data_IF_384797230905
#
_entry.id   IF_384797230905
#
_cell.length_a   1.000
_cell.length_b   1.000
_cell.length_c   1.000
_cell.angle_alpha   90.00
_cell.angle_beta   90.00
_cell.angle_gamma   90.00
#
_symmetry.space_group_name_H-M   'P 1'
#
loop_
_entity.id
_entity.type
_entity.pdbx_description
1 polymer ?
#
# COMPACT_ATOMS: atom_id res chain seq x y z
N UNK A 1 19.89 9.66 -9.56
CA UNK A 1 18.70 8.82 -9.17
C UNK A 1 17.38 10.33 -8.85
N UNK A 2 16.77 10.08 -9.34
CA UNK A 2 15.49 8.99 -9.78
C UNK A 2 14.26 10.44 -10.05
N UNK A 3 13.75 9.87 -11.05
CA UNK A 3 12.56 10.71 -11.66
C UNK A 3 11.51 11.03 -10.75
N UNK A 4 11.11 12.45 -10.47
CA UNK A 4 10.17 12.54 -9.53
C UNK A 4 8.53 12.05 -9.35
N UNK A 5 8.03 10.97 -8.72
CA UNK A 5 6.52 10.31 -8.71
C UNK A 5 5.57 11.36 -8.71
N UNK A 6 4.89 11.03 -9.99
CA UNK A 6 3.90 11.82 -9.80
C UNK A 6 2.32 11.81 -9.12
N UNK A 7 1.83 12.74 -8.95
CA UNK A 7 0.26 11.92 -8.22
C UNK A 7 -0.55 11.40 -9.12
N UNK A 8 -0.11 11.72 -10.39
CA UNK A 8 -0.96 10.61 -11.39
C UNK A 8 -0.67 9.48 -11.41
N UNK A 9 1.10 8.97 -11.21
CA UNK A 9 1.36 7.59 -10.78
C UNK A 9 1.06 7.25 -9.79
N UNK A 10 1.20 7.59 -8.18
CA UNK A 10 0.25 7.25 -7.36
C UNK A 10 -1.57 7.03 -7.72
N UNK A 11 -1.87 7.86 -8.13
CA UNK A 11 -3.19 7.47 -8.66
C UNK A 11 -3.37 6.19 -9.00
N UNK A 12 -2.82 6.21 -10.30
CA UNK A 12 -2.73 5.10 -11.03
C UNK A 12 -2.56 3.59 -10.43
N UNK A 13 -1.33 3.62 -9.49
CA UNK A 13 -1.49 2.69 -8.23
C UNK A 13 -2.12 2.33 -7.73
N UNK A 14 -2.87 3.17 -7.40
CA UNK A 14 -4.37 2.59 -6.38
C UNK A 14 -5.67 2.04 -7.19
N UNK A 15 -5.32 2.69 -8.00
CA UNK A 15 -6.56 1.67 -9.58
C UNK A 15 -5.97 0.47 -9.73
N UNK A 16 -4.31 0.22 -9.76
CA UNK A 16 -3.65 -0.97 -10.17
C UNK A 16 -4.29 -2.38 -8.91
N UNK A 17 -4.53 -1.45 -8.00
CA UNK A 17 -4.04 -2.17 -7.17
C UNK A 17 -5.50 -2.85 -6.57
N UNK A 18 -6.78 -2.49 -7.64
CA UNK A 18 -7.86 -3.39 -7.44
C UNK A 18 -8.00 -4.57 -8.18
N UNK A 19 -6.74 -4.78 -8.75
CA UNK A 19 -6.37 -6.17 -9.87
C UNK A 19 -5.19 -6.98 -8.51
N UNK A 20 -5.06 -6.41 -7.33
CA UNK A 20 -4.72 -7.22 -6.39
C UNK A 20 -4.83 -9.05 -6.10
N UNK A 21 -5.78 -9.33 -6.19
CA UNK A 21 -6.23 -10.80 -5.72
C UNK A 21 -6.30 -11.59 -7.24
N UNK A 22 -6.16 -10.87 -8.65
CA UNK A 22 -6.10 -11.32 -9.92
C UNK A 22 -5.34 -12.92 -10.35
N UNK A 23 -4.10 -12.65 -9.47
CA UNK A 23 -3.30 -13.42 -9.45
C UNK A 23 -3.14 -15.10 -8.28
N UNK A 24 -4.01 -14.52 -7.15
CA UNK A 24 -4.04 -15.39 -6.10
C UNK A 24 -3.54 -16.46 -6.00
N UNK A 25 -2.84 -17.41 -5.50
CA UNK A 25 -2.61 -18.52 -4.99
C UNK A 25 -2.29 -18.98 -3.79
N UNK A 26 -2.24 -20.35 -3.46
CA UNK A 26 -2.29 -20.71 -2.08
C UNK A 26 -0.66 -20.52 -1.81
N UNK A 27 0.30 -20.65 -2.69
CA UNK A 27 2.13 -20.69 -2.26
C UNK A 27 2.20 -19.22 -1.50
N UNK A 28 1.16 -17.95 -2.45
CA UNK A 28 2.31 -16.55 -1.85
C UNK A 28 0.77 -15.82 -2.09
N UNK A 29 0.00 -16.19 -1.97
CA UNK A 29 -1.02 -15.29 -1.62
C UNK A 29 -1.12 -14.22 -2.51
N UNK A 30 -1.09 -13.10 -2.26
CA UNK A 30 -1.22 -11.94 -2.93
C UNK A 30 -0.52 -11.38 -3.56
N UNK A 31 0.76 -12.18 -3.83
CA UNK A 31 2.50 -11.43 -3.94
C UNK A 31 2.41 -11.14 -5.76
N UNK A 32 1.56 -11.89 -6.36
CA UNK A 32 1.79 -11.62 -8.04
C UNK A 32 1.22 -10.42 -8.45
N UNK A 33 -0.22 -10.18 -8.00
CA UNK A 33 -1.15 -8.81 -8.22
C UNK A 33 -0.05 -7.57 -7.37
N UNK A 34 0.64 -8.05 -6.03
CA UNK A 34 1.01 -7.00 -5.08
C UNK A 34 2.04 -6.09 -6.28
N UNK A 35 3.21 -7.34 -6.84
CA UNK A 35 4.08 -6.65 -7.77
C UNK A 35 3.72 -6.09 -9.29
N UNK A 36 2.47 -6.58 -9.63
CA UNK A 36 2.11 -6.46 -11.17
C UNK A 36 1.60 -5.09 -10.39
N UNK A 37 1.46 -4.35 -9.36
CA UNK A 37 0.58 -3.64 -9.58
C UNK A 37 1.49 -2.35 -8.92
N UNK A 38 2.52 -2.49 -8.57
CA UNK A 38 3.83 -1.65 -8.07
C UNK A 38 4.94 -1.46 -9.52
N UNK A 39 4.72 -2.83 -10.87
CA UNK A 39 5.72 -2.80 -11.31
C UNK A 39 5.97 -1.20 -12.25
N UNK A 40 4.99 -0.49 -13.04
CA UNK A 40 5.31 0.63 -13.33
C UNK A 40 5.74 1.20 -13.08
N UNK A 41 5.68 1.82 -11.61
CA UNK A 41 6.53 2.48 -10.74
C UNK A 41 7.98 2.97 -10.28
N UNK A 42 8.00 1.19 -10.06
CA UNK A 42 9.37 0.24 -9.96
C UNK A 42 9.90 0.90 -11.08
N UNK A 43 9.69 0.41 -12.42
CA UNK A 43 10.80 0.67 -13.57
C UNK A 43 10.99 1.66 -14.07
N UNK A 44 10.09 3.02 -13.11
CA UNK A 44 10.59 4.17 -13.21
C UNK A 44 11.40 4.59 -11.85
N UNK A 45 11.15 4.20 -11.07
CA UNK A 45 12.48 4.48 -9.66
C UNK A 45 14.20 4.02 -10.15
N UNK A 46 13.64 2.54 -10.56
CA UNK A 46 15.22 1.86 -11.12
C UNK A 46 15.69 2.10 -12.57
N UNK A 47 14.69 2.82 -13.53
CA UNK A 47 15.41 2.63 -14.68
C UNK A 47 16.42 1.75 -15.43
N UNK A 48 17.59 2.22 -15.45
CA UNK A 48 18.15 1.19 -16.09
C UNK A 48 19.16 0.43 -15.07
N UNK A 49 19.20 0.34 -13.93
CA UNK A 49 19.17 -0.35 -13.04
C UNK A 49 18.33 -1.67 -12.99
N UNK A 50 18.77 -2.56 -13.62
CA UNK A 50 17.94 -4.06 -13.82
C UNK A 50 18.10 -4.54 -12.79
N UNK A 51 19.66 -4.79 -12.11
CA UNK A 51 19.70 -6.07 -10.86
C UNK A 51 18.83 -5.67 -9.84
N UNK A 52 18.65 -3.78 -9.50
CA UNK A 52 17.83 -3.20 -8.30
C UNK A 52 16.57 -3.60 -8.77
N UNK A 53 16.04 -3.12 -9.85
CA UNK A 53 14.74 -3.77 -10.20
C UNK A 53 14.30 -5.39 -10.32
N UNK A 54 15.41 -6.17 -10.26
CA UNK A 54 15.12 -7.80 -10.04
C UNK A 54 15.02 -8.64 -8.90
N UNK A 55 15.73 -7.64 -8.35
CA UNK A 55 15.32 -7.53 -6.48
C UNK A 55 14.36 -7.47 -6.03
N UNK A 56 14.11 -5.95 -6.26
CA UNK A 56 12.63 -5.02 -5.48
C UNK A 56 11.16 -6.27 -6.09
N UNK A 57 11.33 -6.65 -7.58
CA UNK A 57 10.40 -7.83 -8.01
C UNK A 57 10.62 -8.98 -7.16
N UNK A 58 11.54 -9.54 -6.79
CA UNK A 58 11.66 -10.76 -6.30
C UNK A 58 11.29 -10.25 -4.98
N UNK A 59 11.49 -9.87 -4.05
CA UNK A 59 10.99 -9.29 -2.63
C UNK A 59 9.07 -8.87 -2.97
N UNK A 60 8.56 -8.51 -3.89
CA UNK A 60 7.04 -8.22 -4.01
C UNK A 60 6.39 -9.42 -3.96
N UNK A 61 7.26 -10.44 -4.89
CA UNK A 61 7.27 -12.29 -5.20
C UNK A 61 6.68 -12.85 -4.23
N UNK A 62 7.76 -12.37 -2.80
CA UNK A 62 7.43 -12.71 -1.70
C UNK A 62 5.81 -12.90 -0.71
N UNK A 63 5.50 -13.93 0.15
CA UNK A 63 4.18 -13.84 0.44
C UNK A 63 3.63 -13.15 1.49
N UNK A 64 2.47 -12.21 0.70
CA UNK A 64 2.01 -11.05 1.30
C UNK A 64 0.03 -11.61 1.17
N UNK A 65 -0.35 -11.67 2.06
CA UNK A 65 -1.64 -11.14 2.14
C UNK A 65 -2.66 -10.46 3.11
N UNK A 66 -3.12 -9.22 2.55
CA UNK A 66 -3.53 -8.44 3.61
C UNK A 66 -4.44 -7.90 2.67
N UNK A 67 -5.56 -6.88 3.24
CA UNK A 67 -6.78 -6.15 2.69
C UNK A 67 -6.66 -5.62 1.11
N UNK A 68 -7.58 -5.86 0.60
CA UNK A 68 -7.85 -5.53 -1.09
C UNK A 68 -8.05 -3.79 -0.88
N UNK A 69 -8.83 -3.59 -0.31
CA UNK A 69 -8.87 -1.72 0.20
C UNK A 69 -7.66 -1.24 0.47
N UNK A 70 -7.02 -1.71 1.33
CA UNK A 70 -6.38 -1.11 2.22
C UNK A 70 -4.97 -1.16 1.45
N UNK A 71 -4.43 -2.35 0.84
CA UNK A 71 -3.14 -2.60 0.15
C UNK A 71 -2.80 -1.41 -0.08
N UNK A 72 -3.38 -0.73 -0.87
CA UNK A 72 -2.61 1.05 -1.21
C UNK A 72 -2.05 1.91 -0.70
N UNK A 73 -2.51 1.89 0.50
CA UNK A 73 -1.52 2.19 1.84
C UNK A 73 0.07 1.92 1.66
N UNK A 74 -0.36 0.42 2.33
CA UNK A 74 0.97 -0.03 1.74
C UNK A 74 1.85 0.39 1.18
N UNK A 75 1.30 -0.17 -0.15
CA UNK A 75 2.48 0.18 -1.64
C UNK A 75 2.61 1.20 -1.77
N UNK A 76 1.90 2.41 -1.50
CA UNK A 76 2.38 3.95 -1.55
C UNK A 76 3.34 3.97 -0.61
N UNK A 77 3.07 3.88 0.70
CA UNK A 77 4.79 3.80 1.61
C UNK A 77 5.98 2.99 1.29
N UNK A 78 5.43 2.19 0.89
CA UNK A 78 7.16 1.43 0.33
C UNK A 78 7.41 1.72 -1.09
N UNK A 79 6.43 2.54 -1.98
CA UNK A 79 6.62 3.40 -3.19
C UNK A 79 7.66 4.71 -2.90
N UNK A 80 7.58 5.09 -1.72
CA UNK A 80 8.03 6.11 -1.31
C UNK A 80 9.19 6.14 -0.38
N UNK A 81 9.47 4.95 -0.10
CA UNK A 81 11.16 4.50 0.30
C UNK A 81 11.87 4.27 -0.45
N UNK A 82 11.24 3.39 -1.75
CA UNK A 82 12.04 2.93 -3.04
C UNK A 82 12.48 4.21 -3.65
N UNK A 83 11.61 4.51 -3.73
CA UNK A 83 11.60 6.63 -4.38
C UNK A 83 13.17 7.01 -3.25
N UNK A 84 13.08 7.51 -2.16
CA UNK A 84 14.03 7.98 -1.59
C UNK A 84 15.21 7.08 -1.33
N UNK A 85 15.30 5.95 -2.16
CA UNK A 85 16.90 5.16 -2.00
C UNK A 85 16.84 4.13 -0.93
N UNK A 86 15.92 4.12 0.03
CA UNK A 86 16.23 2.89 1.02
C UNK A 86 16.52 1.85 0.87
N UNK A 87 17.58 1.13 1.58
CA UNK A 87 17.66 -0.21 1.63
C UNK A 87 16.48 -1.10 1.31
N UNK A 88 16.90 -2.11 0.95
CA UNK A 88 15.86 -2.93 0.38
C UNK A 88 15.20 -3.95 2.00
N UNK A 89 15.92 -4.56 2.61
CA UNK A 89 15.80 -5.10 3.49
C UNK A 89 14.69 -4.63 4.58
N UNK A 90 15.03 -3.27 4.70
CA UNK A 90 14.35 -1.91 5.38
C UNK A 90 12.92 -2.25 4.69
N UNK A 91 13.28 -1.70 3.32
CA UNK A 91 11.54 -2.10 2.67
C UNK A 91 10.96 -3.24 2.72
N UNK A 92 11.22 -4.46 2.88
CA UNK A 92 11.47 -5.82 3.08
C UNK A 92 10.93 -6.20 4.51
N UNK A 93 11.24 -5.47 5.10
CA UNK A 93 11.19 -6.15 7.00
C UNK A 93 9.76 -5.53 7.18
N UNK A 94 9.62 -3.73 6.17
CA UNK A 94 8.65 -2.96 6.68
C UNK A 94 7.18 -3.76 6.03
N UNK A 95 7.37 -4.16 4.88
CA UNK A 95 6.12 -4.93 4.02
C UNK A 95 5.72 -6.34 5.33
N UNK A 96 7.02 -7.11 6.10
CA UNK A 96 6.73 -8.22 6.73
C UNK A 96 5.79 -7.49 7.95
N UNK A 97 6.51 -6.79 8.57
CA UNK A 97 5.65 -6.22 9.71
C UNK A 97 4.51 -5.55 9.78
N UNK A 98 4.22 -5.20 8.67
CA UNK A 98 2.85 -4.32 8.08
C UNK A 98 1.69 -4.80 7.75
N UNK A 99 2.15 -6.03 6.86
CA UNK A 99 1.03 -6.53 5.92
C UNK A 99 -0.10 -7.12 6.95
N UNK A 100 -0.08 -7.75 7.92
CA UNK A 100 -0.33 -8.41 9.03
C UNK A 100 -1.58 -7.51 9.63
N UNK A 101 -0.77 -6.30 10.49
CA UNK A 101 -1.54 -5.51 11.32
C UNK A 101 -2.34 -4.71 9.87
N UNK A 102 -2.27 -4.07 8.90
CA UNK A 102 -3.29 -3.81 7.58
C UNK A 102 -4.05 -4.79 7.66
N UNK A 103 -4.11 -6.04 7.47
CA UNK A 103 -4.80 -7.32 7.46
C UNK A 103 -6.01 -6.93 8.32
N UNK A 104 -5.56 -7.37 9.59
CA UNK A 104 -6.61 -7.25 10.39
C UNK A 104 -7.75 -6.12 10.66
N UNK A 105 -6.93 -4.75 10.29
CA UNK A 105 -7.72 -3.59 10.58
C UNK A 105 -8.46 -3.87 9.52
N UNK A 106 -8.20 -4.19 8.40
CA UNK A 106 -8.91 -4.26 6.67
C UNK A 106 -10.37 -4.77 7.34
N UNK A 107 -9.81 -5.95 7.42
CA UNK A 107 -11.26 -7.03 7.90
C UNK A 107 -11.85 -6.88 8.94
N UNK A 108 -11.50 -5.97 9.99
CA UNK A 108 -12.50 -6.10 11.20
C UNK A 108 -13.61 -4.66 10.28
N UNK A 109 -13.03 -3.99 9.94
CA UNK A 109 -13.93 -2.76 9.25
C UNK A 109 -14.84 -3.26 7.85
N UNK A 110 -14.35 -3.97 7.34
CA UNK A 110 -14.71 -3.53 5.87
C UNK A 110 -15.78 -5.22 5.95
N UNK A 111 -14.92 -6.27 6.33
CA UNK A 111 -15.76 -7.84 6.11
C UNK A 111 -16.51 -7.85 6.90
N UNK A 112 -16.19 -7.72 8.29
CA UNK A 112 -16.69 -7.62 9.48
C UNK A 112 -17.69 -7.06 10.06
N UNK A 113 -17.34 -5.62 9.75
CA UNK A 113 -18.19 -4.63 10.57
C UNK A 113 -19.38 -4.05 9.10
N UNK A 114 -18.50 -3.08 8.33
CA UNK A 114 -19.27 -2.20 7.34
C UNK A 114 -19.98 -3.36 6.17
N UNK A 115 -19.67 -4.44 5.86
CA UNK A 115 -20.39 -5.07 4.57
C UNK A 115 -21.41 -6.41 5.21
N UNK A 116 -21.19 -6.96 6.79
CA UNK A 116 -22.39 -7.39 7.07
C UNK A 116 -23.62 -6.47 7.29
N UNK A 117 -23.38 -5.20 8.24
CA UNK A 117 -24.46 -3.94 8.39
C UNK A 117 -25.33 -3.83 7.07
N UNK A 118 -24.46 -3.52 6.04
CA UNK A 118 -25.21 -2.96 5.00
C UNK A 118 -25.92 -3.75 4.26
N UNK A 119 -25.48 -5.10 4.23
CA UNK A 119 -26.30 -6.33 3.84
C UNK A 119 -27.49 -6.61 4.26
N UNK A 120 -27.49 -6.25 5.59
CA UNK A 120 -28.39 -6.86 6.40
C UNK A 120 -29.90 -5.80 6.28
N UNK A 121 -29.15 -4.27 6.59
CA UNK A 121 -30.20 -2.89 5.95
C UNK A 121 -30.63 -3.19 4.79
N UNK A 122 -29.98 -3.17 3.17
CA UNK A 122 -30.10 -3.57 2.26
C UNK A 122 -31.03 -4.73 1.37
N UNK A 123 -30.87 -5.61 2.05
CA UNK A 123 -31.77 -6.90 2.29
C UNK A 123 -32.79 -6.62 2.71
N UNK A 124 -33.19 -5.95 3.86
CA UNK A 124 -34.67 -5.91 4.46
C UNK A 124 -35.73 -4.85 3.30
N UNK A 125 -34.64 -3.46 2.87
CA UNK A 125 -34.85 -3.15 1.90
C UNK A 125 -35.57 -4.06 0.28
N UNK A 126 -34.59 -4.54 -0.19
CA UNK A 126 -34.65 -5.40 -1.30
C UNK A 126 -35.99 -6.40 -0.79
N UNK A 127 -36.14 -7.21 0.27
CA UNK A 127 -37.47 -8.35 0.31
C UNK A 127 -38.58 -7.45 0.45
N UNK A 128 -38.71 -6.88 0.65
CA UNK A 128 -40.16 -5.51 0.50
C UNK A 128 -40.31 -4.75 -0.63
N UNK A 129 -39.52 -5.58 -1.76
CA UNK A 129 -39.42 -5.05 -3.46
C UNK A 129 -39.26 -3.42 -3.81
N UNK A 130 -38.35 -3.07 -2.69
CA UNK A 130 -37.53 -1.63 -2.77
C UNK A 130 -36.11 -1.40 -3.56
N UNK A 131 -36.02 -1.48 -4.11
CA UNK A 131 -35.06 -0.90 -5.31
C UNK A 131 -33.50 -0.18 -4.81
N UNK A 132 -34.01 0.73 -3.61
CA UNK A 132 -33.11 0.97 -2.92
C UNK A 132 -32.08 0.41 -2.03
N UNK A 133 -32.33 -0.89 -2.33
CA UNK A 133 -31.67 -2.27 -1.41
C UNK A 133 -30.37 -2.24 -2.43
N UNK A 134 -30.28 -2.64 -3.16
CA UNK A 134 -29.53 -3.26 -4.33
C UNK A 134 -28.41 -1.79 -4.58
N UNK A 135 -29.36 -0.56 -4.87
CA UNK A 135 -28.21 0.67 -4.92
C UNK A 135 -27.54 1.22 -4.33
N UNK A 136 -28.20 1.01 -2.79
CA UNK A 136 -27.33 1.65 -1.73
C UNK A 136 -26.00 0.48 -1.62
N UNK A 137 -26.47 -0.61 -1.48
CA UNK A 137 -24.86 -1.61 -1.10
C UNK A 137 -24.07 -1.78 -2.81
N UNK A 138 -24.47 -1.31 -3.87
CA UNK A 138 -23.69 -1.07 -4.77
C UNK A 138 -22.99 0.19 -4.96
N UNK A 139 -23.70 1.21 -4.39
CA UNK A 139 -22.63 2.60 -4.10
C UNK A 139 -22.18 2.61 -2.53
N UNK A 140 -21.89 2.04 -1.49
CA UNK A 140 -21.10 1.39 -0.78
C UNK A 140 -20.01 0.89 -1.42
N UNK A 141 -20.15 -0.37 -2.18
CA UNK A 141 -18.89 -0.97 -2.88
C UNK A 141 -18.18 0.02 -3.31
N UNK A 142 -19.36 0.69 -4.30
CA UNK A 142 -18.10 1.72 -5.36
C UNK A 142 -17.32 2.91 -4.33
N UNK A 143 -18.00 3.48 -3.37
CA UNK A 143 -17.37 4.09 -2.35
C UNK A 143 -15.97 3.79 -1.96
N UNK A 144 -16.05 1.97 -1.70
CA UNK A 144 -15.12 1.67 -1.35
C UNK A 144 -13.81 1.50 -2.35
N UNK A 145 -14.31 0.99 -3.17
CA UNK A 145 -13.51 1.14 -4.70
C UNK A 145 -12.67 2.41 -5.06
N UNK A 146 -13.20 3.47 -4.96
CA UNK A 146 -12.85 4.83 -4.93
C UNK A 146 -11.67 5.35 -3.64
N UNK A 147 -12.13 5.02 -2.64
CA UNK A 147 -11.49 5.57 -1.45
C UNK A 147 -9.86 4.44 -1.08
N UNK A 148 -9.79 3.47 -2.09
CA UNK A 148 -8.23 3.03 -2.35
C UNK A 148 -7.29 3.70 -2.90
N UNK A 149 -8.06 4.71 -3.46
CA UNK A 149 -7.07 5.90 -4.28
C UNK A 149 -5.94 6.84 -3.03
N UNK A 150 -7.44 7.05 -2.40
CA UNK A 150 -7.13 8.04 -1.27
C UNK A 150 -6.12 7.01 -0.62
N UNK A 151 -6.51 6.05 0.00
CA UNK A 151 -5.57 5.23 0.90
C UNK A 151 -4.00 5.11 0.30
N UNK A 152 -4.05 5.25 -1.12
CA UNK A 152 -2.63 5.05 -1.63
C UNK A 152 -1.70 6.18 -1.58
N UNK A 153 -2.57 7.37 -1.65
CA UNK A 153 -1.88 8.45 -1.55
C UNK A 153 -1.31 9.08 -0.13
N UNK A 154 -2.38 8.40 0.91
CA UNK A 154 -2.11 8.42 2.50
C UNK A 154 -0.67 7.78 2.63
N UNK A 155 -0.34 6.93 2.58
CA UNK A 155 0.49 5.80 2.21
C UNK A 155 2.24 6.08 2.01
N UNK A 156 1.63 6.69 0.94
CA UNK A 156 2.75 7.67 -0.10
C UNK A 156 3.42 8.96 1.54
N UNK A 157 2.25 9.95 1.55
CA UNK A 157 2.77 11.29 1.74
C UNK A 157 3.13 10.49 3.05
N UNK A 158 2.40 9.73 4.16
CA UNK A 158 3.23 8.98 5.47
C UNK A 158 4.64 8.57 5.42
N UNK A 159 5.22 7.95 4.30
CA UNK A 159 6.02 7.44 3.97
C UNK A 159 7.68 8.32 3.91
N UNK A 160 6.96 9.42 2.74
CA UNK A 160 7.97 10.58 2.68
C UNK A 160 8.20 11.44 4.02
N UNK A 161 6.80 11.41 4.72
CA UNK A 161 7.22 12.25 5.90
C UNK A 161 8.35 11.72 6.98
N UNK A 162 7.80 10.17 7.16
CA UNK A 162 8.87 8.89 8.15
C UNK A 162 10.49 8.99 7.43
N UNK A 163 10.48 9.50 6.22
CA UNK A 163 11.86 9.12 6.00
C UNK A 163 12.74 10.89 6.32
N UNK A 164 12.01 11.95 5.56
CA UNK A 164 12.35 13.22 5.90
C UNK A 164 12.30 13.50 7.50
N UNK A 165 11.89 12.69 8.44
CA UNK A 165 12.16 13.16 9.83
C UNK A 165 13.33 12.21 10.10
N UNK A 166 13.16 10.98 9.95
CA UNK A 166 14.44 9.59 10.37
C UNK A 166 15.84 11.24 10.19
N UNK A 167 15.96 11.01 8.59
CA UNK A 167 17.29 11.97 8.51
C UNK A 167 17.53 13.46 9.04
N UNK A 168 16.51 14.09 9.59
CA UNK A 168 16.53 15.28 10.35
C UNK A 168 17.12 14.49 11.69
N UNK A 169 16.36 14.04 12.15
CA UNK A 169 16.85 13.48 13.52
C UNK A 169 18.34 12.64 13.51
N UNK A 170 18.98 12.04 12.23
CA UNK A 170 20.26 11.63 12.46
C UNK A 170 21.26 12.74 12.19
N UNK A 171 20.53 13.61 11.32
CA UNK A 171 21.79 14.98 11.31
C UNK A 171 22.01 15.86 12.40
N UNK A 172 20.45 15.79 13.42
CA UNK A 172 20.83 16.64 14.71
C UNK A 172 21.73 15.39 15.69
N UNK A 173 21.70 14.36 15.74
CA UNK A 173 22.48 13.78 16.74
C UNK A 173 23.93 13.61 15.85
N UNK A 174 24.39 13.84 14.92
CA UNK A 174 25.55 14.06 13.96
C UNK A 174 26.32 15.49 14.92
N UNK A 175 24.88 16.16 14.67
CA UNK A 175 25.91 17.59 14.89
C UNK A 175 25.68 17.87 16.84
N UNK A 176 25.40 16.98 17.51
CA UNK A 176 25.09 16.99 18.82
C UNK A 176 26.36 16.15 19.25
N UNK A 177 27.26 15.49 18.98
CA UNK A 177 28.32 14.95 18.84
C UNK A 177 29.52 15.70 18.39
N UNK A 178 29.91 17.09 19.16
CA UNK A 178 31.32 17.12 18.99
C UNK A 178 32.41 16.01 19.33
N UNK A 179 33.01 15.53 19.13
CA UNK A 179 34.75 15.16 18.72
C UNK A 179 35.04 14.75 19.65
N UNK A 180 34.44 13.96 21.34
CA UNK A 180 35.38 13.73 22.72
C UNK A 180 36.01 12.64 22.10
N UNK A 181 37.17 12.85 21.88
CA UNK A 181 38.27 12.10 21.13
C UNK A 181 39.51 12.72 20.97
N UNK A 182 40.02 13.76 21.06
CA UNK A 182 41.29 14.17 21.32
C UNK A 182 42.07 14.52 22.92
N UNK A 183 42.63 13.62 23.43
CA UNK A 183 43.63 13.74 23.99
C UNK A 183 43.98 12.23 24.42
#
# INVERSE_FOLDING_TARGET
MGSEISKKDITRLGFRSSLLQASFNYERMQAGGFTWAMLPILKKIYKDDKPGLSAAMKDNLEFINTHPNLVGFLMGLLISMEEKGENCDTIKGLKVALFGPIAGIGDAIFWFTLLPIMAGICSSFASQGNLLGPILFFAVYLLIFFLRVGWTHVGYSVGVKAIDKVRENSQMIAVRQPSSGSR
#
